data_IF_156052131910
#
_entry.id   IF_156052131910
#
_cell.length_a   1.000
_cell.length_b   1.000
_cell.length_c   1.000
_cell.angle_alpha   90.00
_cell.angle_beta   90.00
_cell.angle_gamma   90.00
#
_symmetry.space_group_name_H-M   'P 1'
#
loop_
_entity.id
_entity.type
_entity.pdbx_description
1 polymer ?
#
# COMPACT_ATOMS: atom_id res chain seq x y z
N UNK A 1 0.64 -4.70 -25.76
CA UNK A 1 2.09 -5.46 -26.38
C UNK A 1 2.03 -6.12 -24.75
N UNK A 2 3.18 -6.64 -25.10
CA UNK A 2 3.92 -7.35 -23.38
C UNK A 2 5.25 -7.99 -23.74
N UNK A 3 5.98 -7.64 -22.22
CA UNK A 3 7.43 -8.01 -22.03
C UNK A 3 7.44 -8.90 -20.69
N UNK A 4 8.42 -9.65 -20.70
CA UNK A 4 8.55 -10.99 -19.02
C UNK A 4 9.31 -10.35 -19.05
N UNK A 5 9.77 -10.58 -18.06
CA UNK A 5 10.99 -10.31 -16.64
C UNK A 5 10.66 -11.16 -15.88
N UNK A 6 11.84 -11.30 -14.92
CA UNK A 6 12.22 -12.63 -13.96
C UNK A 6 11.23 -12.93 -12.72
N UNK A 7 10.11 -11.26 -12.30
CA UNK A 7 9.35 -11.59 -11.44
C UNK A 7 8.05 -11.28 -11.84
N UNK A 8 7.65 -10.43 -13.16
CA UNK A 8 6.85 -10.35 -13.64
C UNK A 8 6.59 -10.18 -15.34
N UNK A 9 4.96 -10.14 -15.65
CA UNK A 9 4.83 -9.81 -17.03
C UNK A 9 4.08 -8.13 -16.89
N UNK A 10 4.77 -7.50 -17.92
CA UNK A 10 3.92 -5.87 -18.37
C UNK A 10 3.11 -6.05 -19.27
N UNK A 11 2.31 -5.36 -19.15
CA UNK A 11 1.08 -5.60 -20.11
C UNK A 11 1.01 -4.39 -20.73
N UNK A 12 1.01 -3.35 -21.72
CA UNK A 12 0.90 -2.08 -22.31
C UNK A 12 0.24 -1.84 -23.94
N UNK A 13 0.02 -0.44 -24.28
CA UNK A 13 -0.43 -0.18 -25.15
C UNK A 13 1.03 0.68 -26.27
N UNK A 14 0.40 0.56 -27.41
CA UNK A 14 1.93 0.59 -28.18
C UNK A 14 2.58 2.17 -28.07
N UNK A 15 1.19 3.10 -27.36
CA UNK A 15 1.56 4.34 -27.38
C UNK A 15 2.66 4.38 -25.68
N UNK A 16 2.65 3.59 -24.99
CA UNK A 16 3.05 3.58 -23.38
C UNK A 16 4.39 3.28 -24.10
N UNK A 17 4.93 2.43 -25.18
CA UNK A 17 6.35 1.92 -25.29
C UNK A 17 7.56 2.86 -24.80
N UNK A 18 7.74 4.60 -25.60
CA UNK A 18 8.75 5.37 -24.76
C UNK A 18 9.02 4.75 -23.51
N UNK A 19 7.99 4.80 -22.86
CA UNK A 19 7.63 5.23 -21.07
C UNK A 19 7.99 3.78 -20.53
N UNK A 20 7.68 3.12 -20.94
CA UNK A 20 8.05 1.33 -20.27
C UNK A 20 9.53 1.21 -20.16
N UNK A 21 10.69 1.98 -20.28
CA UNK A 21 11.83 1.75 -19.62
C UNK A 21 11.74 2.42 -18.32
N UNK A 22 11.54 3.36 -18.02
CA UNK A 22 11.23 4.68 -17.06
C UNK A 22 10.25 3.07 -16.08
N UNK A 23 9.32 3.10 -16.22
CA UNK A 23 8.68 2.37 -15.23
C UNK A 23 9.14 0.85 -15.19
N UNK A 24 9.89 0.47 -15.61
CA UNK A 24 10.57 -0.64 -15.29
C UNK A 24 11.59 -0.78 -14.52
N UNK A 25 11.91 0.56 -14.48
CA UNK A 25 13.30 0.65 -13.10
C UNK A 25 12.77 0.91 -11.60
N UNK A 26 11.41 1.82 -12.17
CA UNK A 26 10.75 2.21 -10.84
C UNK A 26 10.10 0.76 -10.16
N UNK A 27 9.01 0.29 -11.10
CA UNK A 27 8.96 -1.42 -10.75
C UNK A 27 9.95 -2.53 -10.23
N UNK A 28 10.93 -2.12 -10.75
CA UNK A 28 12.68 -3.37 -10.18
C UNK A 28 12.50 -2.28 -8.82
N UNK A 29 12.91 -1.17 -8.79
CA UNK A 29 12.91 -0.46 -7.17
C UNK A 29 12.63 -0.99 -6.10
N UNK A 30 10.83 -1.44 -6.50
CA UNK A 30 9.98 -1.15 -5.61
C UNK A 30 9.89 -3.08 -5.15
N UNK A 31 10.13 -3.88 -6.04
CA UNK A 31 10.27 -4.90 -6.28
C UNK A 31 11.85 -5.09 -4.65
N UNK A 32 12.50 -4.63 -5.33
CA UNK A 32 13.98 -4.85 -3.91
C UNK A 32 13.85 -4.26 -3.25
N UNK A 33 13.00 -2.94 -2.99
CA UNK A 33 12.77 -2.05 -1.87
C UNK A 33 12.11 -2.94 -0.69
N UNK A 34 10.89 -3.82 -1.27
CA UNK A 34 9.91 -4.37 -0.49
C UNK A 34 10.80 -5.43 -0.23
N UNK A 35 11.06 -6.43 -0.96
CA UNK A 35 11.78 -8.02 -0.79
C UNK A 35 13.13 -7.45 0.06
N UNK A 36 13.88 -6.50 0.16
CA UNK A 36 14.66 -6.13 1.53
C UNK A 36 14.42 -5.60 2.73
N UNK A 37 12.99 -5.05 2.97
CA UNK A 37 12.39 -4.93 3.80
C UNK A 37 11.96 -6.13 4.55
N UNK A 38 11.37 -7.08 3.92
CA UNK A 38 10.81 -8.22 4.52
C UNK A 38 11.99 -9.59 4.72
N UNK A 39 13.24 -9.41 4.23
CA UNK A 39 14.18 -10.21 4.19
C UNK A 39 13.96 -11.38 3.19
N UNK A 40 12.84 -11.48 2.25
CA UNK A 40 11.87 -12.44 1.46
C UNK A 40 11.44 -11.52 0.12
N UNK A 41 12.09 -12.93 -0.80
CA UNK A 41 11.67 -12.53 -1.89
C UNK A 41 10.17 -12.27 -2.37
N UNK A 42 9.15 -12.24 -3.69
CA UNK A 42 8.36 -12.35 -3.97
C UNK A 42 7.94 -13.55 -4.43
N UNK A 43 7.05 -14.08 -3.98
CA UNK A 43 7.33 -15.97 -3.81
C UNK A 43 6.31 -16.27 -5.34
N UNK A 44 5.92 -15.13 -5.80
CA UNK A 44 5.22 -15.88 -7.08
C UNK A 44 5.33 -14.90 -8.19
N UNK A 45 5.19 -14.98 -9.95
CA UNK A 45 5.64 -14.00 -10.68
C UNK A 45 3.92 -13.31 -10.44
N UNK A 46 4.21 -11.79 -11.01
CA UNK A 46 2.75 -11.26 -10.98
C UNK A 46 2.59 -10.79 -12.12
N UNK A 47 1.69 -10.19 -12.73
CA UNK A 47 1.03 -9.48 -13.89
C UNK A 47 1.27 -7.57 -13.46
N UNK A 48 1.92 -6.76 -14.70
CA UNK A 48 1.71 -5.68 -14.50
C UNK A 48 0.99 -4.65 -15.22
N UNK A 49 -0.45 -4.27 -15.63
CA UNK A 49 -1.11 -3.62 -16.37
C UNK A 49 -0.64 -2.08 -16.11
N UNK A 50 -0.46 -1.33 -17.35
CA UNK A 50 -0.10 -0.39 -17.57
C UNK A 50 -1.44 0.20 -18.45
N UNK A 51 -2.25 0.92 -17.71
CA UNK A 51 -3.62 1.76 -18.08
C UNK A 51 -3.46 2.85 -18.95
N UNK A 52 -3.44 3.12 -20.07
CA UNK A 52 -3.34 4.42 -20.78
C UNK A 52 -4.40 5.94 -19.89
N UNK A 53 -5.48 5.51 -19.49
CA UNK A 53 -6.07 6.45 -19.01
C UNK A 53 -6.64 5.63 -17.88
N UNK A 54 -7.57 6.24 -17.35
CA UNK A 54 -8.44 6.33 -16.35
C UNK A 54 -9.91 5.34 -16.69
N UNK A 55 -10.21 5.39 -18.06
CA UNK A 55 -11.26 4.76 -18.43
C UNK A 55 -10.88 2.96 -19.03
N UNK A 56 -9.60 2.99 -19.16
CA UNK A 56 -8.89 1.60 -19.19
C UNK A 56 -8.80 1.33 -18.11
N UNK A 57 -8.29 2.15 -16.80
CA UNK A 57 -8.05 1.45 -15.62
C UNK A 57 -9.75 0.78 -14.98
N UNK A 58 -10.74 1.92 -14.56
CA UNK A 58 -12.40 1.65 -14.46
C UNK A 58 -12.53 0.09 -15.29
N UNK A 59 -12.87 -0.14 -16.34
CA UNK A 59 -12.84 -0.45 -16.97
C UNK A 59 -12.58 -2.56 -16.12
N UNK A 60 -11.42 -1.94 -16.22
CA UNK A 60 -10.60 -3.28 -15.54
C UNK A 60 -11.29 -3.69 -14.02
N UNK A 61 -11.52 -2.66 -13.18
CA UNK A 61 -11.58 -2.61 -12.30
C UNK A 61 -12.84 -3.36 -11.98
N UNK A 62 -14.09 -2.57 -12.59
CA UNK A 62 -15.46 -2.51 -13.13
C UNK A 62 -15.51 -4.16 -13.15
N UNK A 63 -14.81 -5.25 -13.88
CA UNK A 63 -15.07 -6.39 -14.65
C UNK A 63 -13.84 -6.70 -13.30
N UNK A 64 -12.89 -6.67 -13.20
CA UNK A 64 -12.36 -7.65 -11.81
C UNK A 64 -13.00 -7.43 -10.51
N UNK A 65 -13.73 -6.15 -9.98
CA UNK A 65 -14.72 -6.71 -8.57
C UNK A 65 -16.01 -7.36 -8.74
N UNK A 66 -16.47 -6.80 -9.86
CA UNK A 66 -18.06 -7.28 -10.70
C UNK A 66 -18.45 -6.02 -9.82
N UNK A 67 -18.67 -5.20 -10.47
CA UNK A 67 -18.95 -3.93 -10.00
C UNK A 67 -18.76 -2.89 -11.17
N UNK A 68 -19.83 -3.03 -11.98
CA UNK A 68 -20.17 -2.50 -13.49
C UNK A 68 -20.08 -0.72 -13.19
N UNK A 69 -20.83 -0.25 -12.46
CA UNK A 69 -21.03 1.20 -11.95
C UNK A 69 -19.47 2.19 -10.86
N UNK A 70 -18.74 1.36 -10.81
CA UNK A 70 -17.74 1.66 -9.95
C UNK A 70 -16.39 2.60 -10.97
N UNK A 71 -16.33 3.78 -10.17
CA UNK A 71 -15.20 4.68 -10.81
C UNK A 71 -14.43 4.48 -9.55
N UNK A 72 -13.11 4.91 -10.27
CA UNK A 72 -12.07 5.08 -9.54
C UNK A 72 -11.89 6.82 -8.87
N UNK A 73 -11.51 6.86 -7.66
CA UNK A 73 -11.38 8.28 -7.45
C UNK A 73 -10.22 8.74 -8.23
N UNK A 74 -10.07 10.80 -8.06
CA UNK A 74 -8.76 11.16 -8.86
C UNK A 74 -7.54 11.00 -8.04
N UNK A 75 -7.50 10.45 -7.46
CA UNK A 75 -6.27 9.66 -6.63
C UNK A 75 -5.83 8.27 -6.67
N UNK A 76 -6.90 7.42 -6.92
CA UNK A 76 -6.78 6.03 -7.15
C UNK A 76 -6.09 5.66 -8.44
N UNK A 77 -4.70 5.68 -8.50
CA UNK A 77 -4.07 5.44 -10.38
C UNK A 77 -3.01 4.20 -10.56
N UNK A 78 -3.47 3.49 -8.84
CA UNK A 78 -2.81 2.22 -9.13
C UNK A 78 -3.65 0.94 -8.23
N UNK A 79 -3.56 -0.13 -8.73
CA UNK A 79 -4.18 -1.18 -7.62
C UNK A 79 -3.11 -2.30 -7.62
N UNK A 80 -2.73 -2.74 -6.26
CA UNK A 80 -2.03 -3.89 -6.05
C UNK A 80 -3.05 -5.27 -5.49
N UNK A 81 -2.65 -6.37 -5.86
CA UNK A 81 -2.97 -7.82 -5.31
C UNK A 81 -2.33 -9.17 -5.78
N UNK A 82 -2.14 -10.27 -5.31
CA UNK A 82 -1.29 -11.12 -5.13
C UNK A 82 -0.59 -11.24 -6.37
N UNK A 83 -1.51 -11.32 -7.51
CA UNK A 83 -1.52 -11.84 -8.64
C UNK A 83 -1.05 -10.46 -9.72
N UNK A 84 -1.38 -9.48 -9.47
CA UNK A 84 -1.63 -8.42 -10.22
C UNK A 84 -1.65 -6.62 -9.80
N UNK A 85 -0.75 -6.06 -10.47
CA UNK A 85 -0.68 -4.54 -10.29
C UNK A 85 -1.34 -3.56 -11.64
N UNK A 86 -2.18 -3.55 -11.27
CA UNK A 86 -3.07 -1.96 -12.31
C UNK A 86 -2.30 -1.07 -11.77
N UNK A 87 -1.82 -0.57 -12.89
CA UNK A 87 -1.20 1.21 -12.86
C UNK A 87 -1.50 1.92 -13.97
N UNK A 88 -2.17 3.04 -13.83
CA UNK A 88 -2.46 3.96 -15.00
C UNK A 88 -1.32 4.65 -15.46
N UNK A 89 -0.78 4.95 -16.27
CA UNK A 89 0.61 4.90 -16.92
C UNK A 89 0.72 6.61 -16.65
N UNK A 90 2.13 6.38 -15.39
CA UNK A 90 2.23 7.41 -14.94
C UNK A 90 2.43 8.59 -15.49
N UNK A 91 3.21 8.86 -16.62
CA UNK A 91 3.11 10.23 -17.22
C UNK A 91 1.98 10.88 -17.45
N UNK A 92 0.83 10.29 -17.11
CA UNK A 92 -0.40 10.70 -17.35
C UNK A 92 -0.87 11.40 -16.11
N UNK A 93 -0.34 11.03 -15.14
CA UNK A 93 -0.76 11.35 -13.80
C UNK A 93 -1.03 13.38 -13.54
N UNK A 94 -0.13 13.85 -14.16
CA UNK A 94 0.03 15.35 -14.39
C UNK A 94 -1.49 15.89 -14.52
N UNK A 95 -2.03 15.49 -15.62
CA UNK A 95 -3.53 15.34 -16.53
C UNK A 95 -4.42 15.01 -15.63
N UNK A 96 -4.20 13.83 -15.21
CA UNK A 96 -5.57 13.06 -15.25
C UNK A 96 -5.80 12.18 -13.35
N UNK A 97 -4.49 12.85 -12.65
CA UNK A 97 -4.69 12.63 -10.69
C UNK A 97 -4.51 14.01 -10.32
N UNK A 98 -5.43 14.16 -9.30
CA UNK A 98 -5.14 15.06 -8.11
C UNK A 98 -4.40 15.16 -7.36
N UNK A 99 -3.49 14.26 -6.75
CA UNK A 99 -2.42 14.22 -6.02
C UNK A 99 -1.29 13.53 -6.37
N UNK A 100 -1.21 13.31 -7.32
CA UNK A 100 0.02 12.46 -7.74
C UNK A 100 0.39 13.25 -9.25
N UNK A 101 1.82 13.45 -9.19
CA UNK A 101 2.84 13.81 -10.33
C UNK A 101 3.72 13.14 -10.66
N UNK A 102 4.04 12.99 -12.04
CA UNK A 102 5.17 11.82 -12.58
C UNK A 102 6.26 12.68 -12.78
N UNK A 103 6.30 14.09 -12.49
CA UNK A 103 7.79 14.80 -11.96
C UNK A 103 8.16 14.78 -11.11
N UNK A 104 7.55 14.68 -9.98
CA UNK A 104 7.70 14.05 -8.43
C UNK A 104 7.83 12.00 -8.78
N UNK A 105 9.44 12.67 -8.79
CA UNK A 105 10.00 11.31 -9.09
C UNK A 105 10.02 10.21 -7.66
N UNK A 106 9.89 10.82 -6.91
CA UNK A 106 10.33 10.78 -4.89
C UNK A 106 9.07 10.00 -4.83
N UNK A 107 8.03 10.72 -4.99
CA UNK A 107 6.05 10.59 -4.58
C UNK A 107 5.58 9.16 -5.35
N UNK A 108 6.22 9.31 -6.82
CA UNK A 108 5.89 8.46 -7.61
C UNK A 108 6.69 7.07 -7.50
N UNK A 109 7.66 6.88 -7.20
CA UNK A 109 8.42 5.90 -6.89
C UNK A 109 7.68 5.20 -5.72
N UNK A 110 7.15 6.02 -4.83
CA UNK A 110 6.68 5.68 -3.00
C UNK A 110 5.37 4.93 -3.70
N UNK A 111 4.65 5.34 -4.43
CA UNK A 111 2.92 4.95 -4.82
C UNK A 111 3.44 3.87 -5.52
N UNK A 112 4.17 3.23 -6.86
CA UNK A 112 4.52 1.95 -6.64
C UNK A 112 4.82 1.33 -6.23
N UNK A 113 6.51 1.16 -5.00
CA UNK A 113 6.15 0.39 -4.36
C UNK A 113 5.04 0.32 -3.45
N UNK A 114 4.28 1.30 -2.60
CA UNK A 114 3.31 0.98 -2.05
C UNK A 114 2.55 -0.14 -2.40
N UNK A 115 1.97 0.07 -3.75
CA UNK A 115 1.21 -0.89 -4.23
C UNK A 115 2.09 -2.39 -4.36
N UNK A 116 2.92 -2.51 -4.79
CA UNK A 116 4.11 -3.42 -4.88
C UNK A 116 4.04 -4.57 -3.44
N UNK A 117 3.64 -3.61 -2.35
CA UNK A 117 3.86 -4.21 -0.91
C UNK A 117 2.66 -4.70 -0.89
N UNK A 118 1.38 -4.05 -1.37
CA UNK A 118 0.06 -4.67 -1.77
C UNK A 118 0.23 -5.98 -2.14
N UNK A 119 0.86 -5.80 -3.51
CA UNK A 119 1.20 -7.88 -4.06
C UNK A 119 2.00 -8.44 -3.53
N UNK A 120 3.19 -8.50 -2.79
CA UNK A 120 3.67 -8.93 -1.62
C UNK A 120 2.94 -9.22 -1.16
N UNK A 121 1.99 -8.32 0.00
CA UNK A 121 1.20 -9.12 1.27
C UNK A 121 0.19 -9.83 0.46
N UNK A 122 -0.26 -10.01 -0.42
CA UNK A 122 -1.48 -10.50 -1.02
C UNK A 122 -0.79 -11.98 -0.97
N UNK A 123 0.51 -11.80 -2.03
CA UNK A 123 1.03 -13.70 -2.30
C UNK A 123 1.63 -14.14 -0.73
N UNK A 124 1.40 -13.76 0.41
CA UNK A 124 1.53 -14.34 1.60
C UNK A 124 0.20 -14.04 2.71
N UNK A 125 -1.03 -13.73 1.94
CA UNK A 125 -2.24 -13.75 2.76
C UNK A 125 -3.24 -14.55 2.41
N UNK A 126 -3.63 -15.55 2.92
CA UNK A 126 -4.67 -16.16 2.73
C UNK A 126 -6.10 -15.91 1.86
N UNK A 127 -6.21 -14.94 1.93
CA UNK A 127 -7.05 -13.52 0.69
C UNK A 127 -6.01 -12.71 0.00
N UNK A 128 -5.81 -13.60 -1.38
CA UNK A 128 -5.09 -12.94 -2.08
C UNK A 128 -5.45 -11.34 -2.77
N UNK A 129 -6.68 -10.99 -2.56
CA UNK A 129 -7.51 -9.91 -3.11
C UNK A 129 -7.74 -9.28 -1.89
N UNK A 130 -7.44 -9.60 -0.54
CA UNK A 130 -7.71 -8.97 0.66
C UNK A 130 -9.47 -9.13 1.00
N UNK A 131 -10.52 -9.57 0.16
CA UNK A 131 -11.76 -9.87 0.50
C UNK A 131 -11.94 -10.39 1.68
N UNK A 132 -11.16 -10.87 2.39
CA UNK A 132 -11.91 -12.03 3.83
C UNK A 132 -11.20 -10.80 4.81
N UNK A 133 -10.86 -9.86 4.76
CA UNK A 133 -10.43 -8.88 6.15
C UNK A 133 -11.41 -8.43 6.54
N UNK A 134 -11.14 -8.59 8.04
CA UNK A 134 -11.48 -7.95 9.10
C UNK A 134 -11.26 -7.18 10.26
N UNK A 135 -11.47 -5.65 9.96
CA UNK A 135 -11.18 -4.71 11.23
C UNK A 135 -9.38 -4.07 11.24
N UNK A 136 -8.99 -5.15 10.20
CA UNK A 136 -7.64 -4.06 9.68
C UNK A 136 -7.11 -3.72 8.51
N UNK A 137 -7.78 -3.37 8.02
CA UNK A 137 -7.60 -2.58 6.73
C UNK A 137 -6.58 -1.66 6.83
N UNK A 138 -6.24 -1.37 8.54
CA UNK A 138 -5.52 -0.09 8.55
C UNK A 138 -4.20 -1.13 8.84
N UNK A 139 -3.46 -2.39 8.57
CA UNK A 139 -2.69 -2.80 8.88
C UNK A 139 -2.23 -3.20 7.17
N UNK A 140 -2.88 -3.39 6.38
CA UNK A 140 -2.93 -3.75 4.95
C UNK A 140 -2.27 -2.60 4.58
N UNK A 141 -2.87 -1.09 4.40
CA UNK A 141 -2.58 0.35 4.08
C UNK A 141 -1.16 0.95 5.16
N UNK A 142 -1.38 0.39 6.24
CA UNK A 142 -0.13 0.83 7.20
C UNK A 142 1.09 -0.11 6.52
N UNK A 143 1.12 -1.15 6.70
CA UNK A 143 2.62 -1.90 5.64
C UNK A 143 2.65 -0.91 4.34
N UNK A 144 1.77 -0.90 3.43
CA UNK A 144 2.48 -0.35 2.33
C UNK A 144 3.03 1.07 2.46
N UNK A 145 1.87 1.87 3.50
CA UNK A 145 2.75 3.47 4.00
C UNK A 145 3.86 3.45 4.72
N UNK A 146 3.97 2.49 5.20
CA UNK A 146 5.29 2.57 6.14
C UNK A 146 6.71 2.00 5.26
N UNK A 147 6.42 0.89 4.20
CA UNK A 147 7.24 -0.10 3.73
C UNK A 147 8.25 0.58 1.94
N UNK A 148 6.72 1.71 1.52
CA UNK A 148 7.29 2.30 0.86
C UNK A 148 7.75 3.79 0.98
N UNK A 149 8.08 3.73 2.44
CA UNK A 149 8.39 5.46 2.66
C UNK A 149 7.68 6.61 2.78
N UNK A 150 6.13 6.18 2.46
CA UNK A 150 5.43 7.80 2.62
C UNK A 150 4.72 7.79 4.54
N UNK A 151 5.57 7.35 5.14
CA UNK A 151 5.64 7.79 6.51
C UNK A 151 6.70 9.26 6.96
N UNK A 152 6.00 10.04 5.95
CA UNK A 152 7.44 11.13 5.73
C UNK A 152 7.14 12.28 6.69
N UNK A 153 7.68 13.35 6.86
CA UNK A 153 8.15 14.03 7.92
C UNK A 153 6.42 14.82 8.54
N UNK A 154 6.03 15.16 7.02
CA UNK A 154 4.72 15.88 6.68
C UNK A 154 3.86 15.39 7.23
N UNK A 155 3.20 13.93 6.94
CA UNK A 155 2.36 13.18 7.71
C UNK A 155 2.45 12.78 9.06
N UNK A 156 4.08 12.73 9.52
CA UNK A 156 3.89 12.18 10.84
C UNK A 156 3.77 13.69 12.04
N UNK A 157 3.90 15.01 11.31
CA UNK A 157 3.92 16.22 12.25
C UNK A 157 2.29 16.15 12.05
N UNK A 158 1.53 15.93 10.83
CA UNK A 158 0.00 15.88 10.69
C UNK A 158 -0.86 14.80 11.91
N UNK A 159 0.15 13.62 12.10
CA UNK A 159 -0.41 12.60 13.37
C UNK A 159 -0.56 13.61 14.60
N UNK A 160 1.07 13.43 14.84
CA UNK A 160 1.36 14.43 15.76
C UNK A 160 0.48 15.88 16.74
N UNK A 161 0.14 16.21 15.83
CA UNK A 161 -1.14 17.74 15.77
C UNK A 161 -2.28 17.13 16.46
N UNK A 162 -2.69 15.73 15.52
CA UNK A 162 -4.60 15.39 16.15
C UNK A 162 -4.33 14.52 17.28
N UNK A 163 -2.83 14.48 17.66
CA UNK A 163 -2.66 13.34 19.03
C UNK A 163 -2.70 14.52 20.02
N UNK A 164 -2.12 15.58 19.89
CA UNK A 164 -1.94 16.63 20.65
C UNK A 164 -3.73 17.23 21.01
N UNK A 165 -4.37 17.67 19.84
CA UNK A 165 -5.74 17.86 20.12
C UNK A 165 -6.40 16.73 20.55
N UNK A 166 -6.17 15.24 20.69
CA UNK A 166 -6.98 14.51 21.30
C UNK A 166 -8.13 14.08 20.14
N UNK A 167 -7.97 14.33 19.28
CA UNK A 167 -8.82 14.07 17.66
C UNK A 167 -7.95 12.90 16.83
N UNK A 168 -8.04 11.52 17.61
CA UNK A 168 -8.15 10.87 16.91
C UNK A 168 -9.12 9.60 17.23
N UNK A 169 -9.05 8.57 16.40
CA UNK A 169 -9.83 7.68 16.68
C UNK A 169 -9.74 6.71 17.64
N UNK A 170 -10.76 5.81 18.32
CA UNK A 170 -10.47 5.36 20.00
C UNK A 170 -10.63 3.98 19.07
N UNK A 171 -10.41 3.66 18.25
CA UNK A 171 -10.41 2.09 17.41
C UNK A 171 -9.47 1.90 16.68
N UNK A 172 -8.77 0.53 16.57
CA UNK A 172 -7.65 0.44 14.85
C UNK A 172 -8.54 0.19 13.87
N UNK A 173 -9.79 -0.19 13.87
CA UNK A 173 -10.39 -0.46 12.69
C UNK A 173 -10.29 1.12 11.70
N UNK A 174 -10.98 1.75 12.65
CA UNK A 174 -11.03 3.52 12.73
C UNK A 174 -9.95 4.41 11.80
N UNK A 175 -8.60 3.95 12.10
CA UNK A 175 -7.24 4.47 11.64
C UNK A 175 -7.68 3.92 10.07
N UNK A 176 -8.30 3.85 9.56
CA UNK A 176 -8.61 3.38 7.89
C UNK A 176 -9.72 4.80 7.53
N UNK A 177 -9.48 5.50 7.93
CA UNK A 177 -10.99 6.72 7.74
C UNK A 177 -10.59 8.03 7.97
N UNK A 178 -11.07 8.80 7.17
CA UNK A 178 -10.69 10.46 7.25
C UNK A 178 -9.93 11.01 6.23
N UNK A 179 -9.15 11.96 6.60
CA UNK A 179 -7.79 12.35 6.43
C UNK A 179 -6.28 12.06 6.37
N UNK A 180 -6.38 11.59 8.00
CA UNK A 180 -5.41 10.72 8.41
C UNK A 180 -5.60 9.60 8.66
N UNK A 181 -5.92 9.06 7.49
CA UNK A 181 -5.54 7.07 7.06
C UNK A 181 -4.11 6.70 7.02
N UNK A 182 -3.96 7.51 5.94
CA UNK A 182 -2.29 6.95 5.85
C UNK A 182 -1.39 6.99 6.81
N UNK A 183 -1.82 8.52 7.63
CA UNK A 183 -0.84 8.72 8.42
C UNK A 183 -0.92 7.60 9.98
N UNK A 184 -1.91 6.99 10.39
CA UNK A 184 -2.59 6.65 11.55
C UNK A 184 -1.91 5.23 11.30
N UNK A 185 -2.23 4.55 9.77
CA UNK A 185 -2.34 3.53 9.63
C UNK A 185 -0.55 2.91 9.48
N UNK A 186 0.43 4.13 8.88
CA UNK A 186 1.64 4.06 8.42
C UNK A 186 2.54 4.47 9.86
N UNK A 187 1.99 5.14 11.03
CA UNK A 187 2.55 5.34 12.43
C UNK A 187 2.12 3.95 13.21
N UNK A 188 1.35 3.76 13.22
CA UNK A 188 1.05 2.26 14.12
C UNK A 188 1.86 1.16 13.47
N UNK A 189 2.03 0.71 11.98
CA UNK A 189 3.14 0.09 11.99
C UNK A 189 4.50 -0.10 11.79
N UNK A 190 4.76 1.43 12.15
CA UNK A 190 6.19 1.69 12.37
C UNK A 190 6.66 1.60 13.60
N UNK A 191 5.47 2.02 14.46
CA UNK A 191 5.45 1.46 15.75
C UNK A 191 5.58 0.05 16.44
N UNK A 192 4.83 -0.80 15.31
CA UNK A 192 5.19 -2.22 15.33
C UNK A 192 6.09 -2.62 14.97
N UNK A 193 6.88 -2.27 14.14
CA UNK A 193 8.19 -2.69 13.89
C UNK A 193 9.72 -1.87 15.09
N UNK A 194 9.20 -1.08 15.35
CA UNK A 194 9.88 -0.44 16.60
C UNK A 194 10.00 -1.34 17.64
N UNK A 195 8.94 -1.70 18.02
CA UNK A 195 8.26 -2.52 19.31
C UNK A 195 8.90 -4.27 19.09
N UNK A 196 8.40 -4.60 17.74
CA UNK A 196 8.43 -6.15 17.65
C UNK A 196 9.29 -6.46 16.90
N UNK A 197 9.74 -5.82 15.36
CA UNK A 197 10.67 -6.21 14.60
C UNK A 197 10.04 -6.41 13.33
N UNK A 198 10.30 -6.55 12.40
CA UNK A 198 10.80 -7.10 11.08
C UNK A 198 9.78 -8.24 10.92
N UNK A 199 10.69 -9.04 11.69
CA UNK A 199 10.18 -10.93 11.27
C UNK A 199 8.39 -10.89 12.25
N UNK A 200 8.25 -10.23 12.85
CA UNK A 200 6.86 -9.65 13.66
C UNK A 200 5.48 -9.25 12.23
N UNK A 201 6.19 -8.09 11.72
CA UNK A 201 5.47 -7.95 10.42
C UNK A 201 5.25 -8.87 9.34
N UNK A 202 6.31 -9.28 8.99
CA UNK A 202 6.24 -10.59 7.79
C UNK A 202 5.19 -11.47 8.35
N UNK A 203 5.21 -12.32 9.77
CA UNK A 203 4.17 -13.16 10.38
C UNK A 203 2.62 -12.26 10.37
N UNK A 204 2.86 -11.38 10.60
CA UNK A 204 1.29 -10.74 10.15
C UNK A 204 0.93 -10.27 9.09
N UNK A 205 1.19 -10.64 7.77
CA UNK A 205 0.91 -10.58 6.60
C UNK A 205 0.05 -11.42 6.23
N UNK A 206 -0.13 -12.89 6.80
CA UNK A 206 -0.87 -13.83 7.38
C UNK A 206 -2.55 -14.13 8.12
N UNK A 207 -2.33 -12.56 8.81
CA UNK A 207 -3.44 -12.55 9.19
C UNK A 207 -4.56 -11.94 9.08
N UNK A 208 -5.85 -12.38 9.28
CA UNK A 208 -6.93 -11.68 8.79
C UNK A 208 -8.05 -11.43 9.51
N UNK A 209 -7.95 -10.90 10.74
CA UNK A 209 -8.58 -10.15 11.76
C UNK A 209 -8.26 -9.86 12.67
N UNK A 210 -8.60 -8.75 13.54
CA UNK A 210 -8.09 -7.97 14.58
C UNK A 210 -8.14 -8.95 16.28
N UNK A 211 -8.58 -9.76 16.14
CA UNK A 211 -8.37 -10.91 16.81
C UNK A 211 -7.29 -11.43 16.90
N UNK A 212 -7.37 -11.99 16.13
CA UNK A 212 -5.77 -12.99 15.76
C UNK A 212 -4.92 -11.82 15.69
N UNK A 213 -4.69 -10.61 15.09
CA UNK A 213 -3.53 -9.67 15.58
C UNK A 213 -3.13 -9.79 16.98
N UNK A 214 -4.17 -9.55 17.59
CA UNK A 214 -4.06 -8.70 19.12
C UNK A 214 -3.74 -10.27 19.94
N UNK A 215 -4.07 -11.57 19.39
CA UNK A 215 -3.61 -12.44 19.76
C UNK A 215 -2.33 -12.48 19.80
N UNK A 216 -1.51 -12.66 18.45
CA UNK A 216 -0.16 -12.90 18.05
C UNK A 216 0.46 -12.21 18.69
N UNK A 217 0.11 -10.44 18.56
CA UNK A 217 0.96 -9.55 19.59
C UNK A 217 0.63 -9.66 20.91
N UNK A 218 0.45 -10.68 21.69
CA UNK A 218 -0.23 -11.08 22.90
C UNK A 218 -1.03 -9.54 23.87
N UNK A 219 -1.31 -8.71 23.70
CA UNK A 219 -1.85 -7.16 23.85
C UNK A 219 -3.68 -7.46 23.65
N UNK A 220 -3.30 -5.88 23.83
CA UNK A 220 -5.50 -6.02 23.57
C UNK A 220 -5.52 -4.94 23.07
N UNK A 221 -6.63 -4.26 22.03
CA UNK A 221 -6.89 -3.15 21.32
C UNK A 221 -6.26 -1.47 22.34
N UNK A 222 -7.22 -1.55 23.10
CA UNK A 222 -6.43 0.00 24.15
C UNK A 222 -5.28 0.02 24.41
N UNK A 223 -4.69 -1.35 24.92
CA UNK A 223 -3.18 -1.01 25.48
C UNK A 223 -2.21 -0.97 24.18
N UNK A 224 -2.62 -1.41 22.88
CA UNK A 224 -1.86 -1.11 21.57
C UNK A 224 -1.58 0.29 21.40
N UNK A 225 -3.20 0.84 21.21
CA UNK A 225 -3.19 2.19 21.30
C UNK A 225 -2.70 3.12 21.86
N UNK A 226 -2.56 3.02 23.52
CA UNK A 226 -1.74 3.53 24.56
C UNK A 226 -0.68 3.68 24.52
N UNK A 227 0.40 2.23 23.82
CA UNK A 227 1.78 2.26 23.83
C UNK A 227 2.43 3.21 22.27
N UNK A 228 1.47 3.05 21.13
CA UNK A 228 1.61 3.26 19.93
C UNK A 228 1.62 5.22 20.34
N UNK A 229 1.18 5.37 21.30
CA UNK A 229 0.74 6.97 21.57
C UNK A 229 2.17 7.25 22.43
N UNK A 230 2.46 6.51 23.46
CA UNK A 230 3.34 7.33 23.67
C UNK A 230 4.71 6.72 22.66
N UNK A 231 5.08 6.06 22.02
CA UNK A 231 6.07 6.45 20.67
C UNK A 231 5.89 7.52 19.89
N UNK A 232 4.57 8.17 19.79
CA UNK A 232 4.64 9.16 18.60
C UNK A 232 4.48 10.22 19.64
N UNK A 233 4.82 10.62 20.91
CA UNK A 233 5.02 11.53 21.83
C UNK A 233 6.43 11.21 21.71
N UNK A 234 7.68 10.86 21.59
CA UNK A 234 8.62 10.40 21.95
C UNK A 234 9.14 10.38 21.09
N UNK A 235 9.07 10.18 19.67
CA UNK A 235 9.69 10.71 18.43
C UNK A 235 9.83 12.09 18.29
#
# INVERSE_FOLDING_TARGET
>A
MTEQHDHFRIFFQANDRPDIPDYLVMISQGIQQTSAFFHEPFSQPFDVYIHPNRLSLDSTWQSDWGMPEFQSECWMVASGVAAKLDLMAPRTWDSLACEHRYDDSLSTQQLITHELVHVFHGQHHPSPDFSTINGIDWLIEGMAVFVSGQCDPSRMVAVKEALRENNLPGHLADFWSGKLRYGLSGSMVMYLDHRYGRDQLYRMLAITDLTSLLSELGTTEPKLLEEWRKYMEQM
#
